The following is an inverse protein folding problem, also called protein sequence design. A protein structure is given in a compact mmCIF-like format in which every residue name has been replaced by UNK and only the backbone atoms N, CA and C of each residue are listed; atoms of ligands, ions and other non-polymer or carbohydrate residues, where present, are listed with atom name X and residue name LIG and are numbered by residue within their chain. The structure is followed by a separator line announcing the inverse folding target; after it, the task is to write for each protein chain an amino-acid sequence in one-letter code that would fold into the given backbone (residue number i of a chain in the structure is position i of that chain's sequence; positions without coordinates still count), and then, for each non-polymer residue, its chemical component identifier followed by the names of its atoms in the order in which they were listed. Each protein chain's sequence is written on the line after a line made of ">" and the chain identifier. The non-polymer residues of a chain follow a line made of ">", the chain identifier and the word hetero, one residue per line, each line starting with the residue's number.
data_IF_773552436146
#
_entry.id   IF_773552436146
#
_cell.length_a   1.000
_cell.length_b   1.000
_cell.length_c   1.000
_cell.angle_alpha   90.00
_cell.angle_beta   90.00
_cell.angle_gamma   90.00
#
_symmetry.space_group_name_H-M   'P 1'
#
loop_
_entity.id
_entity.type
_entity.pdbx_description
1 polymer ?
#
# COMPACT_ATOMS: atom_id res chain seq x y z
N UNK A 1 14.00 -52.41 43.64
CA UNK A 1 12.89 -51.94 42.21
C UNK A 1 13.18 -50.75 41.70
N UNK A 2 13.47 -50.93 40.83
CA UNK A 2 14.80 -49.02 40.23
C UNK A 2 13.72 -48.95 38.93
N UNK A 3 12.77 -48.02 38.73
CA UNK A 3 12.24 -48.09 37.31
C UNK A 3 13.74 -47.53 36.30
N UNK A 4 13.33 -48.02 34.83
CA UNK A 4 14.27 -47.27 33.79
C UNK A 4 14.01 -45.76 33.52
N UNK A 5 15.14 -44.94 33.47
CA UNK A 5 14.88 -43.38 32.92
C UNK A 5 14.81 -43.63 31.17
N UNK A 6 13.53 -42.94 30.63
CA UNK A 6 13.83 -43.10 29.26
C UNK A 6 14.51 -41.88 28.84
N UNK A 7 15.28 -41.61 28.21
CA UNK A 7 15.98 -40.86 27.56
C UNK A 7 15.84 -40.14 26.16
N UNK A 8 14.86 -39.35 26.32
CA UNK A 8 14.14 -38.47 25.15
C UNK A 8 15.31 -38.21 24.31
N UNK A 9 15.23 -39.00 22.60
CA UNK A 9 15.78 -38.65 21.55
C UNK A 9 15.55 -37.25 21.25
N UNK A 10 17.17 -36.73 20.74
CA UNK A 10 16.84 -35.05 20.77
C UNK A 10 15.86 -34.90 19.18
N UNK A 11 14.80 -34.15 19.30
CA UNK A 11 14.48 -33.69 17.91
C UNK A 11 14.77 -33.06 17.10
N UNK A 12 14.32 -33.45 15.50
CA UNK A 12 15.61 -33.66 14.50
C UNK A 12 15.39 -31.91 14.01
N UNK A 13 16.31 -31.23 13.55
CA UNK A 13 16.93 -29.83 12.94
C UNK A 13 15.78 -28.97 12.41
N UNK A 14 15.02 -28.07 12.64
CA UNK A 14 14.53 -27.07 12.31
C UNK A 14 14.95 -26.77 10.47
N UNK A 15 14.10 -27.27 9.71
CA UNK A 15 14.13 -27.17 8.41
C UNK A 15 14.56 -25.61 8.41
N UNK A 16 15.42 -25.65 7.15
CA UNK A 16 16.35 -24.25 7.14
C UNK A 16 14.67 -23.65 6.66
N UNK A 17 14.59 -22.65 7.24
CA UNK A 17 13.25 -21.18 6.54
C UNK A 17 13.94 -20.97 5.41
N UNK A 18 13.78 -20.93 4.47
CA UNK A 18 14.03 -20.40 3.31
C UNK A 18 13.89 -18.43 3.26
N UNK A 19 15.15 -18.34 3.30
CA UNK A 19 14.65 -16.90 3.25
C UNK A 19 13.91 -16.30 2.29
N UNK A 20 12.44 -15.53 2.06
CA UNK A 20 11.89 -15.14 1.42
C UNK A 20 12.34 -13.91 0.48
N UNK A 21 12.85 -14.56 -0.89
CA UNK A 21 13.14 -13.63 -1.96
C UNK A 21 13.08 -12.32 -1.82
N UNK A 22 13.91 -11.40 -1.66
CA UNK A 22 13.77 -9.82 -1.78
C UNK A 22 12.67 -9.03 -2.76
N UNK A 23 12.33 -8.18 -2.33
CA UNK A 23 11.26 -7.79 -2.96
C UNK A 23 11.63 -7.35 -4.54
N UNK A 24 11.21 -8.00 -5.88
CA UNK A 24 11.48 -7.81 -7.10
C UNK A 24 11.26 -6.64 -6.96
N UNK A 25 11.86 -5.26 -7.75
CA UNK A 25 11.79 -3.99 -7.79
C UNK A 25 10.98 -4.24 -9.21
N UNK A 26 9.93 -3.96 -9.16
CA UNK A 26 8.95 -4.32 -10.60
C UNK A 26 9.53 -3.08 -11.47
N UNK A 27 10.19 -4.26 -12.15
CA UNK A 27 10.69 -3.17 -13.24
C UNK A 27 10.22 -2.39 -14.61
N UNK A 28 9.15 -1.97 -14.05
CA UNK A 28 8.90 -0.61 -14.95
C UNK A 28 9.65 -0.09 -15.71
N UNK A 29 9.98 -0.38 -16.85
CA UNK A 29 11.33 0.58 -17.79
C UNK A 29 11.53 1.70 -17.21
N UNK A 30 12.47 1.83 -15.88
CA UNK A 30 12.87 2.78 -15.72
C UNK A 30 12.66 4.13 -16.59
N UNK A 31 11.96 5.00 -16.30
CA UNK A 31 11.89 6.34 -17.13
C UNK A 31 13.19 7.02 -16.17
N UNK A 32 14.06 7.38 -16.85
CA UNK A 32 14.92 8.36 -16.05
C UNK A 32 13.98 9.69 -16.26
N UNK A 33 13.97 10.00 -14.65
CA UNK A 33 13.27 11.40 -14.48
C UNK A 33 14.72 12.83 -14.27
N UNK A 34 14.31 13.40 -15.33
CA UNK A 34 15.59 14.62 -15.13
C UNK A 34 14.99 15.46 -14.31
N UNK A 35 16.09 16.82 -13.90
CA UNK A 35 15.68 17.84 -13.49
C UNK A 35 14.28 18.95 -13.54
N UNK A 36 14.48 18.92 -15.13
CA UNK A 36 12.94 19.27 -15.56
C UNK A 36 11.89 18.77 -15.54
N UNK A 37 11.82 17.26 -15.27
CA UNK A 37 10.43 16.15 -15.16
C UNK A 37 10.08 16.51 -13.29
N UNK A 38 11.50 16.80 -12.58
CA UNK A 38 11.02 17.09 -11.12
C UNK A 38 10.68 18.06 -10.73
N UNK A 39 10.93 19.32 -11.91
CA UNK A 39 10.47 20.73 -11.36
C UNK A 39 8.98 20.93 -11.49
N UNK A 40 8.62 20.19 -12.91
CA UNK A 40 7.49 19.64 -13.43
C UNK A 40 6.46 19.40 -12.24
N UNK A 41 6.96 18.21 -11.76
CA UNK A 41 6.17 17.26 -10.98
C UNK A 41 5.98 18.25 -9.46
N UNK A 42 7.13 18.42 -8.90
CA UNK A 42 6.93 19.53 -7.61
C UNK A 42 5.98 20.61 -8.20
N UNK A 43 5.69 21.30 -9.35
CA UNK A 43 4.82 22.53 -9.66
C UNK A 43 3.20 22.20 -9.84
N UNK A 44 3.17 20.91 -9.94
CA UNK A 44 1.97 19.82 -10.16
C UNK A 44 1.12 19.94 -9.03
N UNK A 45 2.49 19.48 -8.04
CA UNK A 45 1.97 19.06 -6.29
C UNK A 45 1.59 20.18 -5.65
N UNK A 46 1.98 21.25 -6.21
CA UNK A 46 1.83 22.22 -5.27
C UNK A 46 0.27 22.94 -6.06
N UNK A 47 0.15 22.77 -7.24
CA UNK A 47 -1.04 23.44 -8.10
C UNK A 47 -0.89 22.57 -9.21
N UNK A 48 -2.19 21.44 -9.17
CA UNK A 48 -2.41 20.43 -9.63
C UNK A 48 -3.31 21.02 -10.60
N UNK A 49 -3.95 21.85 -11.13
CA UNK A 49 -4.83 23.34 -11.59
C UNK A 49 -3.81 23.92 -12.76
N UNK A 50 -2.73 24.13 -12.57
CA UNK A 50 -1.30 24.71 -13.88
C UNK A 50 -1.88 24.85 -14.65
N UNK A 51 -2.11 26.04 -15.41
CA UNK A 51 -2.12 25.75 -17.07
C UNK A 51 -0.60 24.97 -17.76
N UNK A 52 -0.68 24.18 -18.70
CA UNK A 52 0.80 23.77 -19.50
C UNK A 52 1.81 25.48 -19.95
N UNK A 53 1.06 26.53 -19.73
CA UNK A 53 1.05 27.14 -20.92
C UNK A 53 2.07 28.14 -19.48
N UNK A 54 1.40 28.20 -18.16
CA UNK A 54 1.82 28.71 -17.02
C UNK A 54 3.00 28.04 -16.68
N UNK A 55 2.96 26.66 -16.70
CA UNK A 55 4.37 25.65 -16.20
C UNK A 55 5.22 26.02 -17.41
N UNK A 56 4.88 26.31 -18.24
CA UNK A 56 6.08 26.45 -19.27
C UNK A 56 6.76 27.71 -19.38
N UNK A 57 5.84 29.06 -18.57
CA UNK A 57 6.49 30.12 -18.52
C UNK A 57 7.45 30.12 -17.24
N UNK A 58 6.77 29.70 -16.53
CA UNK A 58 7.45 29.37 -14.55
C UNK A 58 8.79 28.54 -14.93
N UNK A 59 8.61 27.52 -15.64
CA UNK A 59 9.80 26.64 -15.75
C UNK A 59 11.36 27.30 -16.93
N UNK A 60 10.51 28.52 -17.40
CA UNK A 60 11.60 29.08 -19.12
C UNK A 60 11.69 27.94 -19.63
N UNK A 61 10.58 27.46 -20.44
CA UNK A 61 10.45 26.41 -21.51
C UNK A 61 8.97 26.51 -22.43
N UNK A 62 9.39 25.73 -23.37
CA UNK A 62 7.95 26.29 -24.62
C UNK A 62 7.18 24.80 -23.49
N UNK A 63 5.22 25.37 -24.02
CA UNK A 63 4.69 24.67 -24.03
C UNK A 63 4.18 23.50 -24.45
N UNK A 64 4.63 23.18 -25.19
CA UNK A 64 5.19 22.00 -26.30
C UNK A 64 5.58 20.90 -25.66
N UNK A 65 6.95 21.34 -24.94
CA UNK A 65 7.97 20.45 -24.06
C UNK A 65 7.41 20.20 -22.46
N UNK A 66 6.51 21.07 -21.86
CA UNK A 66 5.41 20.76 -21.01
C UNK A 66 4.74 19.63 -21.43
N UNK A 67 3.98 19.20 -22.00
CA UNK A 67 3.47 18.78 -22.61
C UNK A 67 3.55 17.37 -23.23
N UNK A 68 4.44 17.67 -24.17
CA UNK A 68 5.20 16.14 -23.86
C UNK A 68 5.64 15.43 -22.80
N UNK A 69 6.36 16.34 -21.90
CA UNK A 69 7.21 15.77 -20.76
C UNK A 69 5.82 15.25 -19.59
N UNK A 70 4.97 15.74 -19.65
CA UNK A 70 3.74 15.36 -18.83
C UNK A 70 3.36 14.28 -19.36
N UNK A 71 2.68 14.28 -20.45
CA UNK A 71 2.52 12.83 -21.83
C UNK A 71 3.31 11.56 -21.30
N UNK A 72 4.62 11.72 -21.39
CA UNK A 72 5.88 10.72 -21.21
C UNK A 72 5.76 9.96 -19.25
N UNK A 73 5.40 11.08 -18.70
CA UNK A 73 5.61 10.79 -17.29
C UNK A 73 4.07 9.90 -16.81
N UNK A 74 3.05 10.24 -17.62
CA UNK A 74 1.73 9.60 -17.39
C UNK A 74 1.99 8.16 -17.71
N UNK A 75 2.25 8.29 -19.41
CA UNK A 75 2.16 6.72 -20.25
C UNK A 75 2.99 5.94 -19.47
N UNK A 76 4.40 6.06 -18.76
CA UNK A 76 5.28 5.64 -17.99
C UNK A 76 4.65 5.21 -16.51
N UNK A 77 3.57 5.54 -16.31
CA UNK A 77 3.08 5.50 -14.75
C UNK A 77 4.17 5.87 -13.76
N UNK A 78 4.71 6.89 -14.12
CA UNK A 78 5.66 7.80 -12.97
C UNK A 78 4.57 8.50 -12.34
N UNK A 79 3.99 9.24 -13.01
CA UNK A 79 3.34 10.16 -12.08
C UNK A 79 1.72 9.90 -12.64
N UNK A 80 0.76 10.67 -11.85
CA UNK A 80 -0.64 10.61 -11.77
C UNK A 80 -1.78 11.83 -11.32
N UNK A 81 -1.93 12.57 -12.53
CA UNK A 81 -2.78 13.46 -11.86
C UNK A 81 -4.35 13.03 -11.09
N UNK A 82 -4.43 13.21 -9.91
CA UNK A 82 -5.53 12.77 -9.19
C UNK A 82 -6.31 13.62 -8.21
N UNK A 83 -8.07 13.90 -8.25
CA UNK A 83 -8.33 14.50 -7.27
C UNK A 83 -8.39 13.52 -6.06
N UNK A 84 -8.26 14.11 -4.95
CA UNK A 84 -8.14 13.48 -3.77
C UNK A 84 -9.60 14.31 -2.89
N UNK A 85 -10.44 13.51 -2.59
CA UNK A 85 -11.35 13.74 -1.23
C UNK A 85 -11.15 13.31 -0.23
N UNK A 86 -11.33 14.41 0.55
CA UNK A 86 -11.46 13.87 1.89
C UNK A 86 -12.29 12.83 2.11
N UNK A 87 -11.95 11.88 3.20
CA UNK A 87 -12.50 10.43 3.73
C UNK A 87 -13.65 10.68 4.43
N UNK A 88 -13.73 11.59 5.29
CA UNK A 88 -14.80 12.25 6.09
C UNK A 88 -16.26 12.66 5.35
N UNK A 89 -15.70 13.54 4.13
CA UNK A 89 -16.68 14.21 2.70
C UNK A 89 -17.32 12.94 2.02
N UNK A 90 -16.89 12.32 1.78
CA UNK A 90 -17.18 11.08 1.24
C UNK A 90 -17.75 10.27 2.19
N UNK A 91 -18.29 10.72 3.29
CA UNK A 91 -18.86 9.57 4.42
C UNK A 91 -18.32 8.47 5.02
N UNK A 92 -16.87 8.46 4.89
CA UNK A 92 -16.28 7.74 5.44
C UNK A 92 -15.40 8.02 7.29
N UNK A 93 -16.55 7.94 7.85
CA UNK A 93 -16.26 8.08 9.24
C UNK A 93 -15.35 7.45 9.81
N UNK A 94 -14.67 6.11 9.92
CA UNK A 94 -13.56 5.43 10.43
C UNK A 94 -12.92 4.53 9.79
N UNK A 95 -11.92 4.85 10.23
CA UNK A 95 -10.16 3.93 9.57
C UNK A 95 -10.16 3.26 10.84
N UNK A 96 -9.77 1.88 10.25
CA UNK A 96 -9.07 0.98 10.92
C UNK A 96 -7.40 0.19 10.13
N UNK A 97 -6.30 0.46 10.73
CA UNK A 97 -5.49 -0.41 10.60
C UNK A 97 -5.48 -2.02 10.67
N UNK A 98 -5.67 -3.16 9.90
CA UNK A 98 -5.74 -4.26 10.33
C UNK A 98 -4.70 -5.38 9.76
N UNK A 99 -3.53 -5.84 11.01
CA UNK A 99 -2.81 -7.14 10.48
C UNK A 99 -3.86 -7.93 10.20
N UNK A 100 -2.84 -8.59 9.72
CA UNK A 100 -3.71 -10.34 8.81
C UNK A 100 -2.47 -11.28 8.92
N UNK A 101 -3.09 -12.29 9.50
CA UNK A 101 -2.19 -13.42 9.39
C UNK A 101 -2.40 -14.31 8.46
N UNK A 102 -1.93 -14.96 7.90
CA UNK A 102 -1.73 -15.85 6.98
C UNK A 102 -1.54 -17.60 6.75
N UNK A 103 -2.54 -17.82 6.58
CA UNK A 103 -1.90 -19.59 7.23
C UNK A 103 -2.53 -20.54 5.33
N UNK A 104 -2.00 -21.60 5.13
CA UNK A 104 -1.95 -22.22 3.77
C UNK A 104 -2.06 -21.77 2.45
N UNK A 105 -1.75 -20.77 2.36
CA UNK A 105 -1.49 -19.93 1.12
C UNK A 105 -0.20 -18.65 1.52
N UNK A 106 0.17 -18.46 0.13
CA UNK A 106 1.25 -17.20 0.12
C UNK A 106 0.73 -15.78 0.32
N UNK A 107 1.00 -15.29 1.16
CA UNK A 107 0.39 -13.35 1.71
C UNK A 107 0.19 -12.86 0.51
N UNK A 108 1.60 -13.01 -0.72
CA UNK A 108 1.16 -12.58 -1.77
C UNK A 108 -0.39 -12.58 -2.59
N UNK A 109 -0.63 -14.36 -2.56
CA UNK A 109 -2.29 -14.55 -3.05
C UNK A 109 -2.98 -13.81 -2.23
N UNK A 110 -2.77 -14.47 -1.11
CA UNK A 110 -3.83 -13.09 0.14
C UNK A 110 -3.90 -12.19 -0.09
N UNK A 111 -2.77 -11.38 -0.12
CA UNK A 111 -2.95 -9.61 -0.48
C UNK A 111 -3.95 -9.14 -1.92
N UNK A 112 -3.51 -10.17 -2.75
CA UNK A 112 -4.01 -9.50 -3.92
C UNK A 112 -5.74 -9.73 -4.03
N UNK A 113 -6.18 -10.83 -3.78
CA UNK A 113 -7.40 -11.10 -3.43
C UNK A 113 -7.86 -9.78 -2.33
N UNK A 114 -7.90 -9.69 -0.52
CA UNK A 114 -7.99 -8.47 0.09
C UNK A 114 -8.00 -7.14 -1.20
N UNK A 115 -7.04 -6.92 -2.35
CA UNK A 115 -6.83 -5.81 -2.69
C UNK A 115 -8.01 -5.35 -3.83
N UNK A 116 -8.55 -6.66 -3.99
CA UNK A 116 -10.43 -6.13 -4.38
C UNK A 116 -11.18 -5.90 -3.66
N UNK A 117 -11.43 -6.00 -2.35
CA UNK A 117 -12.33 -5.48 -1.90
C UNK A 117 -12.54 -3.92 -1.92
N UNK A 118 -13.86 -3.39 -2.35
CA UNK A 118 -13.65 -1.91 -2.31
C UNK A 118 -13.02 -0.85 -0.71
N UNK A 119 -13.77 -1.38 0.10
CA UNK A 119 -13.37 -0.81 1.16
C UNK A 119 -12.46 -1.18 1.90
N UNK A 120 -11.29 -1.28 1.34
CA UNK A 120 -10.02 -1.99 1.40
C UNK A 120 -9.31 -0.56 0.82
N UNK A 121 -8.58 0.24 1.24
CA UNK A 121 -8.05 1.02 1.10
C UNK A 121 -6.22 0.94 0.42
N UNK A 122 -5.29 0.25 1.51
CA UNK A 122 -4.56 -0.15 1.32
C UNK A 122 -4.03 -1.49 1.63
N UNK A 123 -2.83 -2.52 1.21
CA UNK A 123 -2.63 -3.54 1.01
C UNK A 123 -1.16 -3.61 1.36
N UNK A 124 -0.56 -3.94 2.40
CA UNK A 124 0.80 -3.67 2.38
C UNK A 124 1.47 -5.49 2.81
N UNK A 125 2.04 -6.17 2.13
CA UNK A 125 2.27 -7.04 2.53
C UNK A 125 4.06 -6.93 3.67
N UNK A 126 4.10 -7.57 4.74
CA UNK A 126 4.59 -7.22 5.79
C UNK A 126 5.74 -8.43 5.82
N UNK A 127 6.78 -7.80 6.87
CA UNK A 127 7.80 -8.21 7.77
C UNK A 127 7.95 -8.33 9.10
N UNK A 128 7.22 -9.24 10.19
CA UNK A 128 7.38 -8.80 11.35
C UNK A 128 5.87 -9.99 11.75
N UNK A 129 5.27 -9.35 13.22
CA UNK A 129 3.66 -10.00 13.70
C UNK A 129 2.78 -10.32 12.80
N UNK A 130 2.97 -9.51 11.86
CA UNK A 130 1.40 -9.83 10.65
C UNK A 130 2.32 -10.35 8.84
N UNK A 131 1.69 -10.66 8.47
CA UNK A 131 1.91 -11.05 6.92
C UNK A 131 1.62 -9.88 6.06
N UNK A 132 0.36 -9.55 6.52
CA UNK A 132 -0.13 -8.16 5.87
C UNK A 132 -0.82 -7.29 6.23
N UNK A 133 -0.71 -6.24 5.95
CA UNK A 133 -0.88 -4.50 7.40
C UNK A 133 -1.93 -4.25 6.02
N UNK A 134 -3.22 -4.21 6.40
CA UNK A 134 -4.26 -3.12 5.54
C UNK A 134 -5.39 -1.89 6.16
N UNK A 135 -5.50 -1.23 5.16
CA UNK A 135 -6.19 -0.13 6.09
C UNK A 135 -7.63 -0.02 4.82
N UNK A 136 -8.60 -0.53 6.18
CA UNK A 136 -9.94 -0.27 5.59
C UNK A 136 -10.81 1.12 5.95
N UNK A 137 -11.61 1.51 5.41
CA UNK A 137 -12.81 3.07 5.65
C UNK A 137 -13.94 2.01 5.89
N UNK A 138 -14.99 3.06 6.47
CA UNK A 138 -15.93 2.13 6.88
C UNK A 138 -16.69 3.71 7.09
N UNK A 139 -18.41 3.36 6.84
CA UNK A 139 -19.22 5.00 7.45
C UNK A 139 -19.66 4.62 8.62
N UNK A 140 -19.67 3.85 9.43
CA UNK A 140 -19.81 3.61 10.29
C UNK A 140 -19.34 2.11 11.33
N UNK A 141 -19.64 1.84 12.37
CA UNK A 141 -18.70 0.64 13.06
C UNK A 141 -19.52 -0.54 12.85
N UNK A 142 -20.74 -0.48 12.25
CA UNK A 142 -21.20 -2.00 11.98
C UNK A 142 -21.01 -2.21 10.24
N UNK A 143 -20.85 -1.06 9.76
CA UNK A 143 -19.95 -1.55 8.59
C UNK A 143 -18.49 -2.09 8.53
N UNK A 144 -18.00 -1.41 9.36
CA UNK A 144 -16.69 -1.89 9.54
C UNK A 144 -16.65 -3.05 10.29
N UNK A 145 -17.39 -3.35 11.00
CA UNK A 145 -17.33 -5.30 11.60
C UNK A 145 -17.91 -5.78 10.33
N UNK A 146 -18.90 -5.41 9.88
CA UNK A 146 -19.41 -6.85 8.48
C UNK A 146 -18.09 -6.62 7.75
N UNK A 147 -17.20 -5.72 7.03
CA UNK A 147 -16.38 -5.85 6.35
C UNK A 147 -14.99 -7.12 6.79
N UNK A 148 -14.97 -6.46 8.41
CA UNK A 148 -14.03 -7.28 8.71
C UNK A 148 -14.34 -8.76 8.88
N UNK A 149 -15.82 -8.97 9.15
CA UNK A 149 -15.74 -10.22 9.81
C UNK A 149 -16.44 -11.08 8.84
N UNK A 150 -17.08 -10.53 7.40
CA UNK A 150 -17.74 -11.40 6.82
C UNK A 150 -17.20 -10.96 5.28
N UNK A 151 -16.59 -9.90 5.15
CA UNK A 151 -15.60 -10.30 3.69
C UNK A 151 -14.18 -10.31 3.98
N UNK A 152 -13.19 -9.50 5.00
CA UNK A 152 -11.99 -10.22 4.78
C UNK A 152 -11.43 -11.20 5.44
N UNK A 153 -12.40 -11.58 6.34
CA UNK A 153 -12.17 -12.57 7.20
C UNK A 153 -12.43 -13.97 6.75
N UNK A 154 -13.35 -13.95 5.46
CA UNK A 154 -13.48 -15.11 4.65
C UNK A 154 -12.68 -15.04 3.40
N UNK A 155 -11.49 -14.41 3.39
CA UNK A 155 -10.75 -14.56 1.88
C UNK A 155 -9.83 -15.52 2.09
N UNK A 156 -9.85 -16.80 1.64
CA UNK A 156 -9.30 -18.28 1.72
C UNK A 156 -7.98 -17.71 2.12
N UNK A 157 -7.06 -17.98 3.12
CA UNK A 157 -5.84 -18.16 3.22
C UNK A 157 -5.91 -17.36 4.60
N UNK A 158 -6.62 -16.31 4.79
CA UNK A 158 -6.93 -15.81 6.26
C UNK A 158 -7.03 -16.36 7.46
N UNK A 159 -5.94 -16.53 7.99
CA UNK A 159 -5.97 -17.11 9.56
C UNK A 159 -6.33 -16.09 10.88
N UNK A 160 -6.10 -15.02 10.59
CA UNK A 160 -6.67 -14.32 12.14
C UNK A 160 -6.21 -12.76 11.37
N UNK A 161 -7.92 -12.25 11.83
CA UNK A 161 -7.28 -10.48 11.69
C UNK A 161 -6.84 -9.81 13.54
N UNK A 162 -6.40 -8.58 13.23
CA UNK A 162 -5.80 -8.18 14.26
C UNK A 162 -6.15 -6.59 13.54
N UNK A 163 -7.57 -6.42 14.38
CA UNK A 163 -7.51 -4.56 13.78
C UNK A 163 -7.72 -3.25 15.13
N UNK A 164 -7.15 -2.45 14.73
CA UNK A 164 -7.25 -1.34 15.23
C UNK A 164 -7.90 -0.08 15.14
N UNK A 165 -8.87 0.21 15.46
CA UNK A 165 -9.40 1.57 15.23
C UNK A 165 -8.57 2.41 15.31
N UNK A 166 -8.68 3.60 14.27
CA UNK A 166 -7.93 5.17 14.32
C UNK A 166 -8.84 6.00 14.79
N UNK A 167 -8.34 6.43 16.05
CA UNK A 167 -9.03 7.59 17.40
C UNK A 167 -9.00 8.94 16.94
N UNK A 168 -8.05 9.09 16.13
CA UNK A 168 -7.39 10.94 15.53
C UNK A 168 -6.22 10.28 14.61
N UNK A 169 -6.67 10.58 13.12
CA UNK A 169 -5.10 10.78 11.98
C UNK A 169 -4.73 12.43 12.50
N UNK A 170 -3.33 12.17 12.39
CA UNK A 170 -3.08 13.71 12.79
C UNK A 170 -1.71 14.08 11.50
N UNK A 171 -2.05 12.94 10.44
CA UNK A 171 -1.33 13.05 9.18
C UNK A 171 -1.63 12.14 8.22
N UNK A 172 -2.35 12.83 6.99
CA UNK A 172 -2.53 11.36 5.80
C UNK A 172 -2.20 12.19 4.72
N UNK A 173 -1.05 11.73 4.69
CA UNK A 173 0.01 12.48 3.40
C UNK A 173 0.62 11.48 2.49
N UNK A 174 -0.49 11.77 1.43
CA UNK A 174 -0.20 10.75 0.18
C UNK A 174 0.94 10.82 -1.17
N UNK A 175 1.46 11.59 -0.41
CA UNK A 175 2.86 11.48 -1.15
C UNK A 175 3.86 10.89 -1.23
N UNK A 176 3.90 10.08 -1.96
CA UNK A 176 5.03 9.02 -2.22
C UNK A 176 6.08 8.93 -1.90
N UNK A 177 7.16 9.71 -2.41
CA UNK A 177 8.31 10.09 -2.26
C UNK A 177 8.70 11.64 -1.84
N UNK A 178 9.37 12.29 -0.90
CA UNK A 178 9.53 13.28 -1.33
C UNK A 178 11.15 13.57 -2.40
N UNK A 179 10.73 14.32 -3.09
CA UNK A 179 11.75 14.80 -4.36
C UNK A 179 12.83 15.43 -3.35
N UNK A 180 14.08 15.27 -3.02
CA UNK A 180 15.45 15.99 -2.19
C UNK A 180 15.62 16.75 -2.97
#
# INVERSE_FOLDING_TARGET
>A
MRKPVTVNAPAPPADEAETPPAPRKRAARAVTIDELDERIIAALREDGRISNRDLARNLNVNEATIRSRIRRLEESKTMRLVAMVDLSVAGYEFVSAVGVQVRGRSAAEVARDIAQIPDVLTVIIAIGTQDIEIQVAARDLNALSDTLTNVVANVRGVARLTPGLAMKILKYDSQWVPFS
#
